data_IF_745963253751
#
_entry.id   IF_745963253751
#
_cell.length_a   1.000
_cell.length_b   1.000
_cell.length_c   1.000
_cell.angle_alpha   90.00
_cell.angle_beta   90.00
_cell.angle_gamma   90.00
#
_symmetry.space_group_name_H-M   'P 1'
#
loop_
_entity.id
_entity.type
_entity.pdbx_description
1 polymer ?
#
# COMPACT_ATOMS: atom_id res chain seq x y z
N UNK A 1 6.91 0.47 -17.18
CA UNK A 1 5.72 0.13 -16.87
C UNK A 1 4.96 1.03 -16.45
N UNK A 2 3.74 1.03 -17.03
CA UNK A 2 2.72 2.44 -16.51
C UNK A 2 2.20 1.99 -15.52
N UNK A 3 1.61 3.10 -15.34
CA UNK A 3 1.13 3.40 -13.36
C UNK A 3 0.06 2.36 -12.71
N UNK A 4 -0.69 1.98 -14.05
CA UNK A 4 -1.68 0.83 -13.77
C UNK A 4 -1.25 -0.73 -13.15
N UNK A 5 0.25 -0.70 -13.93
CA UNK A 5 1.04 -1.73 -13.50
C UNK A 5 1.54 -1.89 -12.00
N UNK A 6 2.10 -0.65 -12.41
CA UNK A 6 2.75 -0.65 -10.50
C UNK A 6 1.72 -0.31 -9.68
N UNK A 7 0.40 -0.28 -9.81
CA UNK A 7 -0.47 -0.04 -8.63
C UNK A 7 -0.50 -1.39 -8.47
N UNK A 8 -0.72 -2.08 -9.33
CA UNK A 8 -1.09 -3.42 -9.40
C UNK A 8 -0.12 -4.32 -8.34
N UNK A 9 1.38 -4.05 -8.83
CA UNK A 9 2.48 -4.47 -8.01
C UNK A 9 2.34 -4.38 -6.64
N UNK A 10 2.51 -2.94 -6.39
CA UNK A 10 1.91 -2.75 -4.92
C UNK A 10 0.75 -2.92 -4.33
N UNK A 11 -0.40 -3.33 -4.80
CA UNK A 11 -1.55 -4.14 -4.48
C UNK A 11 -1.27 -5.65 -3.87
N UNK A 12 -0.66 -6.09 -4.82
CA UNK A 12 0.13 -7.42 -4.51
C UNK A 12 0.93 -7.82 -3.14
N UNK A 13 1.83 -7.02 -2.93
CA UNK A 13 2.85 -6.73 -2.10
C UNK A 13 1.58 -6.20 -0.84
N UNK A 14 0.86 -5.35 -1.00
CA UNK A 14 0.14 -4.99 0.56
C UNK A 14 -0.63 -6.09 0.53
N UNK A 15 -1.43 -6.96 -0.17
CA UNK A 15 -2.17 -8.38 0.28
C UNK A 15 -1.07 -9.24 0.77
N UNK A 16 -0.60 -9.65 0.94
CA UNK A 16 0.83 -10.51 1.84
C UNK A 16 0.68 -10.04 3.25
N UNK A 17 0.85 -8.62 3.57
CA UNK A 17 0.54 -7.93 4.52
C UNK A 17 -0.86 -7.87 5.51
N UNK A 18 -1.74 -7.80 4.87
CA UNK A 18 -3.09 -7.30 4.97
C UNK A 18 -3.49 -8.25 6.37
N UNK A 19 -2.83 -9.58 6.55
CA UNK A 19 -3.46 -10.31 7.65
C UNK A 19 -2.64 -9.86 8.85
N UNK A 20 -1.49 -9.61 8.66
CA UNK A 20 -0.67 -9.25 9.77
C UNK A 20 -1.02 -7.69 10.63
N UNK A 21 -1.38 -7.01 9.51
CA UNK A 21 -2.23 -5.70 9.20
C UNK A 21 -3.00 -6.00 10.52
N UNK A 22 -4.32 -6.38 10.12
CA UNK A 22 -5.72 -6.90 10.66
C UNK A 22 -5.34 -7.80 12.02
N UNK A 23 -4.47 -8.62 11.97
CA UNK A 23 -4.04 -8.63 13.70
C UNK A 23 -3.40 -7.51 14.62
N UNK A 24 -3.04 -6.85 14.13
CA UNK A 24 -2.67 -5.97 14.89
C UNK A 24 -3.16 -5.06 15.34
N UNK A 25 -4.59 -4.58 14.64
CA UNK A 25 -5.70 -3.79 14.62
C UNK A 25 -6.54 -4.58 15.32
N UNK A 26 -6.92 -5.68 15.01
CA UNK A 26 -8.19 -6.25 16.10
C UNK A 26 -7.38 -6.34 17.14
N UNK A 27 -6.04 -6.69 17.64
CA UNK A 27 -5.20 -6.43 19.33
C UNK A 27 -5.83 -5.34 20.07
N UNK A 28 -6.06 -4.23 19.50
CA UNK A 28 -6.53 -3.52 19.83
C UNK A 28 -8.12 -3.10 20.16
N UNK A 29 -8.74 -3.85 19.72
CA UNK A 29 -9.99 -4.25 20.04
C UNK A 29 -11.13 -3.29 18.94
N UNK A 30 -10.24 -3.15 17.51
CA UNK A 30 -10.66 -2.61 16.23
C UNK A 30 -10.64 -3.50 15.03
N UNK A 31 -12.43 -4.00 14.56
CA UNK A 31 -12.33 -4.91 13.84
C UNK A 31 -12.41 -4.22 12.31
N UNK A 32 -11.37 -4.52 11.45
CA UNK A 32 -11.30 -4.14 10.45
C UNK A 32 -12.41 -5.32 9.49
N UNK A 33 -13.29 -4.70 8.37
CA UNK A 33 -14.14 -5.17 7.44
C UNK A 33 -13.37 -5.25 5.97
N UNK A 34 -14.22 -5.98 5.45
CA UNK A 34 -13.34 -5.56 3.94
C UNK A 34 -13.64 -4.01 3.22
N UNK A 35 -14.69 -3.26 3.84
CA UNK A 35 -15.27 -2.09 3.59
C UNK A 35 -14.23 -1.19 3.54
N UNK A 36 -13.55 -1.66 5.10
CA UNK A 36 -12.57 -0.54 6.08
C UNK A 36 -11.16 -0.60 4.92
N UNK A 37 -10.84 -1.98 3.97
CA UNK A 37 -9.78 -2.05 3.76
C UNK A 37 -9.84 -1.54 2.30
N UNK A 38 -10.73 -0.96 1.64
CA UNK A 38 -10.72 -0.42 0.48
C UNK A 38 -10.38 1.10 0.26
N UNK A 39 -10.30 1.88 1.25
CA UNK A 39 -10.20 3.22 1.25
C UNK A 39 -8.51 3.32 1.80
N UNK A 40 -7.95 2.15 2.45
CA UNK A 40 -6.58 1.95 3.44
C UNK A 40 -5.96 1.72 2.05
N UNK A 41 -6.16 0.20 1.37
CA UNK A 41 -5.58 0.10 0.07
C UNK A 41 -5.33 1.58 -0.95
N UNK A 42 -6.29 2.13 -1.29
CA UNK A 42 -6.61 3.22 -2.01
C UNK A 42 -5.30 4.20 -1.39
N UNK A 43 -5.63 5.23 -0.32
CA UNK A 43 -4.53 5.55 0.49
C UNK A 43 -3.25 5.16 0.26
N UNK A 44 -2.82 3.95 0.41
CA UNK A 44 -1.41 3.01 0.18
C UNK A 44 -1.02 3.25 -1.02
N UNK A 45 -1.62 2.53 -2.11
CA UNK A 45 -1.14 3.74 -3.68
C UNK A 45 -0.60 4.29 -3.63
N UNK A 46 -1.65 5.66 -3.28
CA UNK A 46 -1.32 6.70 -3.14
C UNK A 46 0.50 7.04 -2.93
N UNK A 47 0.80 6.88 -1.39
CA UNK A 47 1.89 6.73 -0.96
C UNK A 47 2.93 5.97 -1.42
N UNK A 48 2.39 4.68 -2.14
CA UNK A 48 3.58 4.12 -2.99
C UNK A 48 3.88 4.50 -4.01
N UNK A 49 2.83 5.02 -4.70
CA UNK A 49 3.64 6.44 -6.34
C UNK A 49 4.72 7.18 -5.84
N UNK A 50 4.11 8.00 -4.86
CA UNK A 50 4.52 9.45 -4.35
C UNK A 50 6.56 8.98 -4.23
N UNK A 51 6.46 7.40 -3.12
CA UNK A 51 7.68 6.79 -2.68
C UNK A 51 8.71 6.70 -4.01
N UNK A 52 7.63 6.12 -5.17
CA UNK A 52 8.11 5.53 -6.43
C UNK A 52 8.76 6.65 -7.05
N UNK A 53 8.10 7.79 -6.98
CA UNK A 53 8.53 8.93 -7.70
C UNK A 53 9.85 9.73 -7.05
N UNK A 54 9.99 9.83 -5.40
CA UNK A 54 10.93 9.87 -4.93
C UNK A 54 12.27 9.30 -5.32
N UNK A 55 12.15 7.78 -4.82
CA UNK A 55 13.19 7.05 -5.34
C UNK A 55 13.53 7.32 -6.82
N UNK A 56 12.46 7.58 -7.48
CA UNK A 56 13.24 8.03 -8.98
C UNK A 56 14.09 9.21 -9.09
N UNK A 57 13.66 9.95 -8.27
CA UNK A 57 14.33 11.33 -8.74
C UNK A 57 16.18 11.49 -7.99
N UNK A 58 15.89 10.73 -6.44
CA UNK A 58 16.93 10.51 -5.79
C UNK A 58 18.07 9.88 -6.80
N UNK A 59 17.65 8.27 -7.67
CA UNK A 59 18.66 8.58 -8.48
C UNK A 59 18.90 8.65 -9.88
N UNK A 60 18.23 10.00 -10.58
CA UNK A 60 18.49 10.61 -11.56
C UNK A 60 19.40 11.69 -10.59
N UNK A 61 19.74 12.03 -9.72
CA UNK A 61 20.15 13.19 -8.78
C UNK A 61 21.97 12.58 -8.43
N UNK A 62 22.00 11.00 -8.55
CA UNK A 62 23.44 10.69 -8.24
C UNK A 62 23.99 9.93 -9.73
#
# INVERSE_FOLDING_TARGET
>A
MTDQEKNMAFMQIAMKYVPEAKELIKAKGIELGFDDLQPMLALFTKVMNEAYELGQKDSEEE
#
